data_IF_475286310431
#
_entry.id   IF_475286310431
#
_cell.length_a   1.000
_cell.length_b   1.000
_cell.length_c   1.000
_cell.angle_alpha   90.00
_cell.angle_beta   90.00
_cell.angle_gamma   90.00
#
_symmetry.space_group_name_H-M   'P 1'
#
loop_
_entity.id
_entity.type
_entity.pdbx_description
1 polymer ?
#
# COMPACT_ATOMS: atom_id res chain seq x y z
N UNK A 1 10.14 -10.36 -20.67
CA UNK A 1 10.56 -9.76 -19.31
C UNK A 1 9.66 -8.31 -19.40
N UNK A 2 8.83 -8.35 -18.36
CA UNK A 2 7.78 -6.37 -18.17
C UNK A 2 8.77 -5.65 -18.52
N UNK A 3 8.42 -4.83 -18.93
CA UNK A 3 9.45 -3.72 -19.05
C UNK A 3 8.42 -2.20 -18.46
N UNK A 4 9.25 -0.94 -18.18
CA UNK A 4 8.23 0.20 -17.89
C UNK A 4 7.96 0.38 -19.46
N UNK A 5 6.87 1.10 -18.78
CA UNK A 5 5.92 2.27 -19.92
C UNK A 5 6.96 3.51 -20.47
N UNK A 6 6.93 3.51 -21.75
CA UNK A 6 7.34 4.33 -22.67
C UNK A 6 7.64 5.64 -21.72
N UNK A 7 8.77 6.34 -21.40
CA UNK A 7 9.02 8.30 -20.83
C UNK A 7 8.11 7.51 -18.88
N UNK A 8 8.40 6.63 -18.44
CA UNK A 8 7.93 6.76 -17.66
C UNK A 8 8.76 7.75 -16.21
N UNK A 9 9.56 7.73 -16.51
CA UNK A 9 10.44 8.72 -15.09
C UNK A 9 9.40 10.55 -15.76
N UNK A 10 9.72 11.04 -16.91
CA UNK A 10 8.88 12.14 -16.68
C UNK A 10 7.46 12.20 -16.84
N UNK A 11 7.00 10.67 -17.22
CA UNK A 11 5.40 10.37 -16.48
C UNK A 11 5.52 10.68 -15.02
N UNK A 12 6.41 10.17 -14.09
CA UNK A 12 6.40 9.85 -12.51
C UNK A 12 6.92 11.55 -12.29
N UNK A 13 7.55 12.33 -12.82
CA UNK A 13 8.03 13.51 -12.50
C UNK A 13 6.73 15.04 -12.72
N UNK A 14 6.04 14.49 -13.79
CA UNK A 14 4.46 15.09 -14.24
C UNK A 14 3.92 14.97 -13.29
N UNK A 15 3.78 13.70 -12.98
CA UNK A 15 2.31 13.31 -11.88
C UNK A 15 2.81 13.62 -10.58
N UNK A 16 4.36 13.97 -10.18
CA UNK A 16 4.38 14.56 -9.09
C UNK A 16 4.11 16.35 -8.53
N UNK A 17 4.05 16.89 -9.84
CA UNK A 17 3.93 18.13 -9.90
C UNK A 17 2.17 18.30 -10.01
N UNK A 18 1.91 17.28 -10.68
CA UNK A 18 -0.24 17.48 -10.81
C UNK A 18 -0.45 17.14 -9.58
N UNK A 19 0.36 16.22 -8.57
CA UNK A 19 -0.91 16.24 -7.10
C UNK A 19 -0.43 16.79 -6.34
N UNK A 20 0.40 17.64 -6.57
CA UNK A 20 1.35 18.53 -5.75
C UNK A 20 -0.07 19.22 -4.47
N UNK A 21 -0.83 19.87 -4.90
CA UNK A 21 -1.84 20.33 -4.37
C UNK A 21 -2.88 19.16 -3.50
N UNK A 22 -2.94 17.83 -3.70
CA UNK A 22 -3.72 17.12 -3.16
C UNK A 22 -3.19 16.41 -1.75
N UNK A 23 -3.98 16.93 -0.96
CA UNK A 23 -3.76 16.64 0.41
C UNK A 23 -3.84 14.87 0.60
N UNK A 24 -2.60 14.56 1.49
CA UNK A 24 -2.56 13.35 1.32
C UNK A 24 -0.98 13.62 2.00
N UNK A 25 -0.78 11.94 2.75
CA UNK A 25 0.46 11.66 3.52
C UNK A 25 1.60 10.84 2.67
N UNK A 26 1.63 10.83 1.41
CA UNK A 26 2.54 9.91 0.58
C UNK A 26 3.56 10.77 0.51
N UNK A 27 4.79 10.63 0.89
CA UNK A 27 6.19 11.05 0.09
C UNK A 27 6.41 11.10 -1.34
N UNK A 28 7.44 12.10 -1.80
CA UNK A 28 7.38 11.44 -3.46
C UNK A 28 7.92 10.38 -3.87
N UNK A 29 8.89 9.61 -3.02
CA UNK A 29 9.45 8.18 -3.15
C UNK A 29 8.16 7.21 -3.51
N UNK A 30 7.51 7.28 -2.37
CA UNK A 30 6.12 6.43 -2.20
C UNK A 30 5.61 6.96 -3.63
N UNK A 31 5.12 7.90 -3.80
CA UNK A 31 4.03 8.31 -5.10
C UNK A 31 4.80 7.65 -6.24
N UNK A 32 6.67 7.81 -6.51
CA UNK A 32 6.63 6.58 -7.61
C UNK A 32 6.82 5.45 -7.54
N UNK A 33 6.49 4.86 -6.14
CA UNK A 33 6.94 3.61 -6.29
C UNK A 33 5.07 2.95 -6.30
N UNK A 34 4.59 3.36 -5.93
CA UNK A 34 2.99 3.32 -6.29
C UNK A 34 2.63 3.45 -7.92
N UNK A 35 3.44 4.46 -8.15
CA UNK A 35 3.12 4.46 -9.75
C UNK A 35 3.47 3.52 -10.57
N UNK A 36 4.96 2.46 -9.66
CA UNK A 36 5.44 1.09 -10.86
C UNK A 36 4.35 0.20 -10.34
N UNK A 37 3.77 0.16 -9.16
CA UNK A 37 2.84 -0.71 -8.63
C UNK A 37 1.38 -0.85 -9.70
N UNK A 38 0.89 0.43 -10.37
CA UNK A 38 -0.15 0.55 -10.71
C UNK A 38 0.10 0.35 -12.24
N UNK A 39 1.56 0.93 -12.78
CA UNK A 39 2.14 0.64 -14.00
C UNK A 39 2.48 -0.14 -14.75
N UNK A 40 3.33 -1.17 -13.80
CA UNK A 40 3.72 -2.44 -14.13
C UNK A 40 3.40 -3.77 -13.72
N UNK A 41 1.90 -4.36 -14.29
CA UNK A 41 1.24 -5.29 -13.53
C UNK A 41 1.76 -6.16 -13.36
N UNK A 42 2.02 -7.58 -12.23
CA UNK A 42 2.94 -8.56 -12.09
C UNK A 42 1.20 -9.47 -12.51
N UNK A 43 0.33 -9.29 -12.26
CA UNK A 43 -0.70 -10.26 -12.33
C UNK A 43 -1.93 -9.94 -13.12
N UNK A 44 -3.18 -10.44 -13.39
CA UNK A 44 -4.18 -10.05 -14.06
C UNK A 44 -5.48 -9.57 -12.89
N UNK A 45 -6.20 -8.36 -13.08
CA UNK A 45 -7.63 -8.34 -12.34
C UNK A 45 -6.93 -7.14 -11.54
N UNK A 46 -7.73 -6.32 -10.85
CA UNK A 46 -8.02 -4.59 -10.56
C UNK A 46 -7.34 -4.82 -9.51
N UNK A 47 -7.18 -2.95 -9.43
CA UNK A 47 -6.30 -2.79 -8.14
C UNK A 47 -7.69 -2.40 -6.51
N UNK A 48 -7.67 -2.99 -5.83
CA UNK A 48 -8.24 -2.46 -4.67
C UNK A 48 -7.47 -1.69 -3.93
N UNK A 49 -7.80 -0.53 -3.29
CA UNK A 49 -7.32 0.48 -2.11
C UNK A 49 -8.60 0.60 -1.05
N UNK A 50 -7.91 0.72 -0.44
CA UNK A 50 -8.42 0.08 1.14
C UNK A 50 -7.78 1.58 1.97
N UNK A 51 -8.43 2.57 2.55
CA UNK A 51 -8.09 4.40 2.56
C UNK A 51 -7.90 5.20 1.65
N UNK A 52 -9.10 5.70 0.69
CA UNK A 52 -8.82 6.25 -0.38
C UNK A 52 -8.53 8.09 0.40
N UNK A 53 -9.35 8.49 1.41
CA UNK A 53 -9.29 9.96 2.14
C UNK A 53 -9.62 10.82 1.15
N UNK A 54 -8.79 12.20 0.84
CA UNK A 54 -8.85 12.53 -0.47
C UNK A 54 -8.72 12.41 -1.82
N UNK A 55 -8.48 11.17 -2.15
CA UNK A 55 -7.66 10.91 -3.28
C UNK A 55 -6.92 10.89 -3.87
N UNK A 56 -5.37 11.13 -3.32
CA UNK A 56 -3.77 11.33 -3.49
C UNK A 56 -3.75 9.60 -4.12
N UNK A 57 -3.63 8.55 -3.39
CA UNK A 57 -3.26 7.51 -3.83
C UNK A 57 -4.17 7.09 -5.02
N UNK A 58 -5.08 7.55 -4.82
CA UNK A 58 -6.02 6.85 -6.16
C UNK A 58 -6.28 7.45 -7.49
N UNK A 59 -5.65 8.75 -7.40
CA UNK A 59 -5.52 9.75 -8.53
C UNK A 59 -3.79 8.60 -9.05
N UNK A 60 -2.93 8.71 -8.26
CA UNK A 60 -1.62 7.99 -8.49
C UNK A 60 -1.66 6.50 -9.36
N UNK A 61 -2.82 5.42 -8.63
CA UNK A 61 -3.17 4.30 -9.04
C UNK A 61 -3.82 4.51 -10.43
N UNK A 62 -4.81 5.15 -10.43
CA UNK A 62 -5.63 5.28 -11.50
C UNK A 62 -5.06 6.23 -12.79
N UNK A 63 -4.59 7.10 -12.86
CA UNK A 63 -3.34 7.59 -13.98
C UNK A 63 -2.33 6.57 -14.40
N UNK A 64 -1.39 5.98 -13.50
CA UNK A 64 -0.59 4.77 -13.30
C UNK A 64 -1.12 3.85 -14.18
N UNK A 65 -1.75 3.07 -13.98
CA UNK A 65 -2.93 1.86 -14.94
C UNK A 65 -3.15 2.38 -15.81
N UNK A 66 -3.21 3.69 -15.98
CA UNK A 66 -3.81 4.07 -17.57
C UNK A 66 -2.68 4.07 -18.31
N UNK A 67 -1.20 3.87 -17.91
CA UNK A 67 -0.36 3.39 -18.74
C UNK A 67 0.05 1.93 -19.00
N UNK A 68 -0.84 1.22 -18.60
CA UNK A 68 -0.58 -0.26 -18.80
C UNK A 68 -1.97 -1.38 -19.26
N UNK A 69 -2.49 -1.40 -18.47
CA UNK A 69 -4.30 -2.22 -18.59
C UNK A 69 -5.28 -2.11 -18.04
N UNK A 70 -4.83 -0.50 -17.94
CA UNK A 70 -6.17 0.40 -17.55
C UNK A 70 -7.06 -0.52 -16.51
N UNK A 71 -6.52 -1.46 -15.51
CA UNK A 71 -7.48 -2.14 -15.08
C UNK A 71 -8.48 -0.73 -13.73
N UNK A 72 -9.09 -0.82 -13.45
CA UNK A 72 -10.36 -0.11 -12.35
C UNK A 72 -9.28 -0.04 -11.34
N UNK A 73 -9.33 1.20 -10.71
CA UNK A 73 -9.55 1.38 -9.49
C UNK A 73 -10.50 1.21 -8.65
N UNK A 74 -10.81 0.43 -7.37
CA UNK A 74 -11.68 0.02 -6.86
C UNK A 74 -11.09 0.87 -5.49
N UNK A 75 -11.75 1.95 -5.15
CA UNK A 75 -11.61 2.92 -3.82
C UNK A 75 -12.71 2.31 -3.09
N UNK A 76 -11.92 1.88 -1.74
CA UNK A 76 -12.79 1.54 -0.51
C UNK A 76 -12.65 2.76 0.23
N UNK A 77 -13.44 3.30 0.62
CA UNK A 77 -13.34 4.19 1.98
C UNK A 77 -14.72 4.68 2.74
N UNK A 78 -15.12 4.70 3.84
CA UNK A 78 -16.17 5.18 4.17
C UNK A 78 -16.94 6.63 4.13
N UNK A 79 -15.50 7.52 4.09
CA UNK A 79 -15.48 9.25 4.02
C UNK A 79 -15.76 9.60 5.49
N UNK A 80 -16.04 9.06 6.35
CA UNK A 80 -16.24 9.59 7.70
C UNK A 80 -14.59 10.11 8.20
N UNK A 81 -14.76 11.21 8.96
CA UNK A 81 -13.83 11.80 9.48
C UNK A 81 -13.83 12.06 11.03
N UNK A 82 -12.94 12.01 11.65
CA UNK A 82 -11.69 11.62 11.47
C UNK A 82 -11.78 9.71 12.22
N UNK A 83 -10.96 9.52 11.40
CA UNK A 83 -10.39 8.04 12.21
C UNK A 83 -9.68 7.78 13.63
N UNK A 84 -9.59 7.28 14.40
CA UNK A 84 -9.00 6.92 15.33
C UNK A 84 -7.00 6.99 15.26
N UNK A 85 -6.72 6.62 14.04
CA UNK A 85 -5.30 7.48 14.11
C UNK A 85 -4.96 8.23 13.16
N UNK A 86 -6.28 8.79 12.94
CA UNK A 86 -5.91 10.61 12.19
C UNK A 86 -6.74 11.40 13.07
N UNK A 87 -6.03 11.51 13.91
CA UNK A 87 -6.98 13.05 15.12
C UNK A 87 -6.31 14.06 14.22
N UNK A 88 -5.84 14.68 13.31
CA UNK A 88 -5.53 15.68 12.37
C UNK A 88 -6.74 16.07 12.04
N UNK A 89 -7.41 15.25 11.43
CA UNK A 89 -8.70 15.40 10.58
C UNK A 89 -9.91 15.62 11.76
N UNK A 90 -9.76 16.35 13.10
CA UNK A 90 -11.27 16.65 13.64
C UNK A 90 -11.07 18.24 12.98
N UNK A 91 -12.84 17.77 13.20
CA UNK A 91 -13.41 19.34 12.66
C UNK A 91 -14.01 18.99 11.38
N UNK A 92 -13.44 18.02 10.03
CA UNK A 92 -14.09 17.43 9.30
C UNK A 92 -14.91 16.49 9.27
N UNK A 93 -16.09 16.83 8.96
CA UNK A 93 -17.06 15.52 8.51
C UNK A 93 -17.14 14.41 7.60
N UNK A 94 -16.53 14.66 6.70
CA UNK A 94 -16.26 14.07 5.34
C UNK A 94 -15.32 14.45 4.46
N UNK A 95 -14.30 13.51 4.00
CA UNK A 95 -13.39 13.73 3.07
C UNK A 95 -14.31 13.60 1.46
N UNK A 96 -15.70 12.97 1.86
CA UNK A 96 -16.04 12.44 0.34
C UNK A 96 -15.91 13.81 -0.90
N UNK A 97 -16.47 14.93 -0.63
CA UNK A 97 -16.61 16.24 -1.39
C UNK A 97 -15.14 16.68 -1.53
N UNK A 98 -13.91 16.69 -0.82
CA UNK A 98 -12.55 16.88 -1.61
C UNK A 98 -11.99 15.45 -2.32
N UNK A 99 -12.62 14.79 -2.33
CA UNK A 99 -12.02 12.71 -2.71
C UNK A 99 -12.91 13.19 -4.39
N UNK A 100 -14.49 13.80 -4.31
CA UNK A 100 -14.67 13.86 -5.42
C UNK A 100 -13.95 14.79 -6.44
N UNK A 101 -14.01 15.85 -5.95
CA UNK A 101 -13.69 17.18 -6.64
C UNK A 101 -12.01 16.83 -7.46
N UNK A 102 -11.38 16.06 -6.81
CA UNK A 102 -10.01 15.74 -7.04
C UNK A 102 -10.00 14.56 -7.90
N UNK A 103 -10.70 13.66 -7.85
CA UNK A 103 -10.60 12.68 -8.82
C UNK A 103 -11.38 13.14 -10.34
N UNK A 104 -12.34 14.25 -10.34
CA UNK A 104 -12.54 15.10 -11.07
C UNK A 104 -11.56 16.42 -12.02
N UNK A 105 -10.87 16.65 -11.06
CA UNK A 105 -10.14 17.58 -11.33
C UNK A 105 -8.77 17.45 -11.70
N UNK A 106 -8.79 15.72 -11.83
CA UNK A 106 -7.42 15.00 -12.36
C UNK A 106 -8.01 14.30 -13.28
N UNK A 107 -9.20 14.29 -13.73
CA UNK A 107 -9.80 13.34 -14.84
C UNK A 107 -9.68 11.90 -14.86
N UNK A 108 -9.99 11.52 -13.30
CA UNK A 108 -9.93 9.82 -13.71
C UNK A 108 -11.28 9.52 -13.21
N UNK A 109 -11.82 9.87 -13.28
CA UNK A 109 -13.62 9.87 -12.68
C UNK A 109 -13.88 8.33 -13.35
N UNK A 110 -13.65 8.83 -14.57
CA UNK A 110 -14.22 7.13 -15.12
C UNK A 110 -13.10 5.96 -15.30
N UNK A 111 -12.21 5.97 -14.25
CA UNK A 111 -11.08 5.36 -13.77
C UNK A 111 -11.49 4.26 -12.56
N UNK A 112 -12.26 5.22 -11.15
CA UNK A 112 -12.64 4.24 -10.41
C UNK A 112 -13.67 4.37 -9.99
N UNK A 113 -14.12 2.90 -9.31
CA UNK A 113 -15.43 2.91 -8.66
C UNK A 113 -14.93 3.04 -7.02
N UNK A 114 -16.09 4.27 -6.86
CA UNK A 114 -15.92 4.45 -5.58
C UNK A 114 -17.39 3.68 -4.74
N UNK A 115 -16.80 2.54 -3.53
CA UNK A 115 -17.16 2.30 -2.82
C UNK A 115 -17.27 2.96 -1.14
N UNK A 116 -18.26 3.42 -0.93
CA UNK A 116 -18.67 4.44 0.34
C UNK A 116 -18.85 3.80 1.39
N UNK A 117 -17.83 2.94 2.01
CA UNK A 117 -18.48 1.79 2.95
C UNK A 117 -17.24 1.12 3.67
N UNK A 118 -17.40 0.71 5.01
CA UNK A 118 -16.02 0.31 5.42
C UNK A 118 -15.97 -1.57 4.74
N UNK A 119 -14.07 -1.81 4.90
CA UNK A 119 -13.22 -3.05 3.49
C UNK A 119 -14.26 -3.75 4.14
N UNK A 120 -14.67 -4.51 5.54
CA UNK A 120 -15.29 -5.08 5.96
C UNK A 120 -16.49 -5.69 5.48
N UNK A 121 -17.50 -4.64 5.08
CA UNK A 121 -18.86 -4.78 4.12
C UNK A 121 -18.10 -5.52 2.81
N UNK A 122 -17.84 -4.39 2.23
CA UNK A 122 -17.52 -4.75 0.45
C UNK A 122 -16.70 -6.33 0.73
N UNK A 123 -15.84 -6.94 1.36
CA UNK A 123 -15.49 -7.97 1.53
C UNK A 123 -16.35 -8.84 1.25
N UNK A 124 -17.76 -9.08 1.86
CA UNK A 124 -18.70 -10.42 1.89
C UNK A 124 -19.28 -10.48 0.27
N UNK A 125 -19.25 -9.16 -0.72
CA UNK A 125 -19.88 -9.00 -1.88
C UNK A 125 -18.62 -9.20 -3.03
N UNK A 126 -17.31 -8.96 -2.88
CA UNK A 126 -16.38 -8.91 -3.36
C UNK A 126 -16.28 -10.18 -3.79
N UNK A 127 -16.15 -10.19 -5.30
CA UNK A 127 -15.66 -11.40 -6.19
C UNK A 127 -14.19 -11.32 -7.44
N UNK A 128 -14.26 -10.21 -7.44
CA UNK A 128 -13.31 -9.55 -8.46
C UNK A 128 -11.58 -9.86 -8.10
N UNK A 129 -10.71 -10.79 -9.44
CA UNK A 129 -9.79 -10.93 -9.12
C UNK A 129 -8.84 -9.80 -8.51
N UNK A 130 -8.08 -9.65 -7.18
CA UNK A 130 -7.18 -8.77 -7.61
C UNK A 130 -5.63 -8.73 -7.97
N UNK A 131 -5.13 -7.73 -8.68
CA UNK A 131 -3.80 -7.79 -8.83
C UNK A 131 -2.52 -6.85 -8.01
N UNK A 132 -3.51 -5.70 -7.56
CA UNK A 132 -2.72 -4.98 -6.56
C UNK A 132 -4.41 -4.77 -5.51
N UNK A 133 -3.64 -5.20 -3.86
CA UNK A 133 -4.10 -4.67 -3.33
C UNK A 133 -2.88 -3.21 -2.24
N UNK A 134 -3.51 -2.78 -2.36
CA UNK A 134 -3.32 -1.37 -1.45
C UNK A 134 -4.13 -0.97 -0.21
N UNK A 135 -3.27 -1.03 0.74
CA UNK A 135 -3.53 -1.07 1.95
C UNK A 135 -3.72 0.31 2.64
N UNK A 136 -4.29 1.28 3.42
CA UNK A 136 -3.96 2.81 4.00
C UNK A 136 -5.17 3.01 4.75
N UNK A 137 -6.22 2.43 5.15
CA UNK A 137 -6.72 2.47 5.90
C UNK A 137 -6.76 2.25 7.71
N UNK A 138 -7.19 1.45 8.38
CA UNK A 138 -7.05 2.04 9.88
C UNK A 138 -6.07 1.23 10.27
N UNK A 139 -5.00 2.33 10.57
CA UNK A 139 -3.59 1.32 11.15
C UNK A 139 -3.80 0.70 12.44
N UNK A 140 -4.87 0.15 13.35
CA UNK A 140 -5.05 -0.89 14.12
C UNK A 140 -4.84 -2.14 13.68
N UNK A 141 -3.91 -3.23 14.66
CA UNK A 141 -4.06 -4.06 13.97
C UNK A 141 -5.23 -5.07 13.59
N UNK A 142 -6.27 -4.90 14.38
CA UNK A 142 -7.64 -5.18 14.14
C UNK A 142 -8.17 -4.53 12.38
N UNK A 143 -8.07 -3.10 12.54
CA UNK A 143 -8.63 -2.57 10.94
C UNK A 143 -7.45 -3.42 9.96
N UNK A 144 -6.31 -3.26 10.06
CA UNK A 144 -5.33 -3.48 9.05
C UNK A 144 -5.73 -5.15 8.92
N UNK A 145 -5.86 -6.10 9.71
CA UNK A 145 -6.13 -7.55 9.56
C UNK A 145 -7.35 -8.08 9.32
N UNK A 146 -8.24 -7.24 9.37
CA UNK A 146 -9.87 -7.23 8.49
C UNK A 146 -9.57 -6.73 7.13
N UNK A 147 -8.85 -5.55 6.68
CA UNK A 147 -8.63 -5.39 5.57
C UNK A 147 -8.21 -6.35 4.51
N UNK A 148 -6.83 -7.00 5.61
CA UNK A 148 -6.19 -7.29 4.38
C UNK A 148 -6.68 -9.64 4.22
N UNK A 149 -7.07 -9.45 5.69
CA UNK A 149 -8.22 -10.99 5.85
C UNK A 149 -9.25 -11.43 4.48
N UNK A 150 -9.71 -9.99 4.58
CA UNK A 150 -11.29 -9.86 3.53
C UNK A 150 -11.21 -10.16 2.22
N UNK A 151 -10.01 -9.63 1.81
CA UNK A 151 -9.19 -10.11 0.38
C UNK A 151 -8.32 -10.44 -0.14
N UNK A 152 -7.37 -11.49 0.87
CA UNK A 152 -6.61 -12.39 0.65
C UNK A 152 -7.01 -13.32 -0.37
N UNK A 153 -8.09 -14.13 -0.19
CA UNK A 153 -8.56 -15.26 -1.28
C UNK A 153 -8.66 -14.76 -2.47
N UNK A 154 -8.42 -13.20 -2.94
CA UNK A 154 -9.00 -13.28 -4.19
C UNK A 154 -7.64 -12.12 -4.58
N UNK A 155 -6.61 -12.73 -4.64
CA UNK A 155 -5.59 -12.27 -4.83
C UNK A 155 -5.07 -13.25 -6.27
N UNK A 156 -4.58 -12.57 -7.28
CA UNK A 156 -4.05 -13.61 -8.35
C UNK A 156 -2.62 -13.95 -8.01
N UNK A 157 -2.17 -14.86 -8.82
CA UNK A 157 -0.67 -15.20 -8.82
C UNK A 157 0.04 -14.20 -9.62
N UNK A 158 1.02 -14.12 -8.93
CA UNK A 158 1.50 -12.96 -9.09
C UNK A 158 1.27 -11.24 -8.76
N UNK A 159 -0.08 -11.44 -7.74
CA UNK A 159 -0.51 -10.09 -7.34
C UNK A 159 0.32 -9.53 -6.04
N UNK A 160 0.26 -8.27 -5.82
CA UNK A 160 1.52 -7.53 -5.80
C UNK A 160 0.42 -6.63 -3.92
N UNK A 161 0.54 -7.40 -2.80
CA UNK A 161 -0.10 -6.47 -1.18
C UNK A 161 0.96 -5.83 -0.88
N UNK A 162 0.27 -4.25 -0.98
CA UNK A 162 1.47 -3.47 -0.29
C UNK A 162 0.34 -2.59 0.83
N UNK A 163 1.05 -2.14 2.27
CA UNK A 163 0.65 -2.36 2.51
C UNK A 163 1.62 -0.60 3.70
N UNK A 164 0.61 1.27 3.21
CA UNK A 164 1.52 1.90 3.89
C UNK A 164 1.61 1.75 5.20
N UNK A 165 2.43 2.74 6.01
CA UNK A 165 2.66 3.61 7.37
C UNK A 165 3.16 2.32 8.60
N UNK A 166 3.64 0.90 8.02
CA UNK A 166 4.29 -0.25 7.88
C UNK A 166 5.50 0.14 8.92
N UNK A 167 6.08 1.37 8.70
CA UNK A 167 7.54 1.83 9.45
C UNK A 167 6.88 3.25 10.30
N UNK A 168 6.06 3.39 10.11
CA UNK A 168 5.44 4.27 11.92
C UNK A 168 5.05 3.52 12.85
N UNK A 169 5.01 4.41 13.67
CA UNK A 169 4.68 4.66 15.46
C UNK A 169 3.31 3.52 15.31
N UNK A 170 2.85 2.48 14.59
CA UNK A 170 1.52 1.84 14.34
C UNK A 170 1.60 0.21 14.64
N UNK A 171 0.87 -0.45 15.18
CA UNK A 171 1.47 -1.72 15.20
C UNK A 171 0.32 -2.32 14.16
N UNK A 172 -0.77 -1.82 13.28
CA UNK A 172 -1.22 -2.72 12.12
C UNK A 172 -0.61 -3.15 11.35
N UNK A 173 -0.38 -2.40 10.44
CA UNK A 173 0.58 -2.70 8.94
C UNK A 173 2.08 -3.60 9.70
N UNK A 174 2.80 -3.54 10.54
CA UNK A 174 4.07 -4.19 10.42
C UNK A 174 3.66 -5.65 11.57
N UNK A 175 2.90 -5.89 12.34
CA UNK A 175 2.04 -7.25 12.48
C UNK A 175 1.82 -7.74 11.28
N UNK A 176 0.80 -7.18 10.36
CA UNK A 176 0.30 -7.89 9.58
C UNK A 176 0.80 -8.45 8.59
N UNK A 177 2.11 -7.25 8.26
CA UNK A 177 2.91 -7.84 7.29
C UNK A 177 3.78 -9.09 7.52
N UNK A 178 4.10 -8.96 8.84
CA UNK A 178 5.24 -9.97 9.70
C UNK A 178 4.73 -11.36 9.74
N UNK A 179 3.50 -11.45 10.41
CA UNK A 179 2.39 -12.50 10.83
C UNK A 179 1.91 -13.23 9.99
N UNK A 180 1.17 -12.55 8.83
CA UNK A 180 0.20 -13.11 7.45
C UNK A 180 1.49 -13.31 6.45
N UNK A 181 2.57 -11.90 6.06
CA UNK A 181 3.10 -12.18 4.94
C UNK A 181 4.13 -12.53 4.82
N UNK A 182 4.86 -12.22 5.92
CA UNK A 182 6.42 -12.47 5.63
C UNK A 182 6.36 -14.24 6.39
N UNK A 183 5.86 -14.48 7.14
CA UNK A 183 5.61 -15.90 7.88
C UNK A 183 4.52 -17.08 6.45
N UNK A 184 3.92 -16.39 6.10
CA UNK A 184 3.29 -16.94 4.95
C UNK A 184 4.04 -17.88 3.75
N UNK A 185 4.08 -19.19 3.27
CA UNK A 185 4.07 -19.93 1.96
C UNK A 185 4.12 -19.10 0.90
N UNK A 186 2.66 -18.72 0.82
CA UNK A 186 2.43 -17.97 -0.51
C UNK A 186 2.84 -16.58 -1.20
N UNK A 187 3.64 -15.93 -0.26
CA UNK A 187 4.35 -14.42 -0.35
C UNK A 187 6.02 -14.99 -0.95
N UNK A 188 6.44 -14.26 -1.76
CA UNK A 188 7.69 -14.38 -2.52
C UNK A 188 8.38 -13.14 -2.15
N UNK A 189 8.78 -12.48 -2.93
CA UNK A 189 9.51 -11.21 -2.93
C UNK A 189 8.86 -9.91 -2.32
N UNK A 190 9.34 -9.57 -1.70
CA UNK A 190 8.92 -8.41 -0.96
C UNK A 190 10.33 -7.31 -0.68
N UNK A 191 9.72 -6.11 0.45
CA UNK A 191 10.27 -5.06 0.58
C UNK A 191 9.80 -3.94 0.95
N UNK A 192 10.58 -2.52 1.19
CA UNK A 192 10.27 -1.61 1.38
C UNK A 192 10.25 -0.57 0.62
N UNK A 193 9.71 0.50 0.29
CA UNK A 193 9.97 1.90 -0.08
C UNK A 193 9.22 2.82 0.72
N UNK A 194 9.95 3.85 1.54
CA UNK A 194 9.43 4.60 2.14
C UNK A 194 8.85 3.63 3.91
N UNK A 195 7.52 4.06 3.86
CA UNK A 195 6.96 3.04 5.12
C UNK A 195 5.80 2.02 4.10
N UNK A 196 6.06 2.06 2.97
CA UNK A 196 4.97 1.14 1.96
C UNK A 196 6.13 -0.02 2.19
N UNK A 197 5.49 -1.11 2.91
CA UNK A 197 5.94 -2.55 3.07
C UNK A 197 4.98 -3.36 1.81
N UNK A 198 5.74 -4.07 1.09
CA UNK A 198 4.86 -4.71 -0.26
C UNK A 198 5.47 -6.18 -0.37
N UNK A 199 4.68 -7.59 -0.58
CA UNK A 199 5.37 -8.55 -1.14
C UNK A 199 4.39 -9.09 -2.25
N UNK A 200 5.17 -10.01 -2.95
CA UNK A 200 4.56 -10.92 -4.16
C UNK A 200 3.49 -11.91 -3.82
N UNK A 201 2.50 -12.27 -3.83
CA UNK A 201 1.55 -13.40 -4.04
C UNK A 201 1.77 -14.51 -4.99
N UNK A 202 1.95 -15.60 -4.57
CA UNK A 202 2.12 -16.72 -5.57
C UNK A 202 1.20 -17.94 -5.19
N UNK A 203 0.53 -18.48 -6.20
CA UNK A 203 -0.37 -19.32 -5.84
C UNK A 203 0.88 -21.53 -5.47
N UNK A 204 1.73 -21.10 -6.37
CA UNK A 204 2.89 -21.73 -6.09
C UNK A 204 3.78 -21.38 -5.18
N UNK A 205 3.89 -22.40 -3.65
CA UNK A 205 4.20 -22.14 -2.74
C UNK A 205 6.06 -22.60 -3.21
N UNK A 206 6.35 -23.15 -3.95
CA UNK A 206 7.80 -23.41 -4.10
C UNK A 206 8.15 -22.46 -4.78
N UNK A 207 7.63 -21.32 -5.60
CA UNK A 207 8.44 -20.09 -5.96
C UNK A 207 8.30 -19.16 -4.89
N UNK A 208 7.41 -18.80 -4.13
CA UNK A 208 7.63 -18.44 -3.06
C UNK A 208 8.81 -18.80 -2.29
N UNK A 209 9.01 -19.80 -2.17
CA UNK A 209 10.32 -20.03 -1.01
C UNK A 209 11.27 -20.16 -1.27
N UNK A 210 11.72 -19.50 -3.00
CA UNK A 210 12.84 -18.82 -3.55
C UNK A 210 13.57 -17.70 -2.74
N UNK A 211 12.34 -16.88 -1.84
CA UNK A 211 12.57 -15.63 -1.19
C UNK A 211 12.98 -15.85 -0.10
N UNK A 212 12.72 -17.19 0.54
CA UNK A 212 12.51 -17.57 2.31
C UNK A 212 13.72 -16.77 2.81
N UNK A 213 14.97 -16.93 2.29
CA UNK A 213 16.27 -16.21 3.26
C UNK A 213 15.49 -14.11 3.07
N UNK A 214 15.53 -13.79 1.95
CA UNK A 214 15.26 -12.51 2.41
C UNK A 214 13.94 -12.11 3.11
N UNK A 215 12.75 -12.91 3.08
CA UNK A 215 11.48 -12.93 4.55
C UNK A 215 12.61 -12.79 5.46
N UNK A 216 13.47 -14.03 6.07
CA UNK A 216 14.00 -14.30 7.54
C UNK A 216 14.44 -12.61 7.45
N UNK A 217 15.51 -12.14 6.86
CA UNK A 217 16.52 -11.10 7.27
C UNK A 217 15.59 -10.22 7.49
N UNK A 218 14.15 -9.77 6.75
CA UNK A 218 13.63 -8.26 6.89
C UNK A 218 12.64 -8.88 8.34
N UNK A 219 12.26 -9.87 8.22
CA UNK A 219 11.37 -10.61 9.52
C UNK A 219 12.43 -10.12 10.85
N UNK A 220 13.71 -10.56 10.86
CA UNK A 220 14.42 -10.01 11.70
C UNK A 220 14.97 -9.11 12.53
N UNK A 221 14.62 -7.96 11.49
CA UNK A 221 14.97 -6.59 10.93
C UNK A 221 14.24 -5.54 11.64
N UNK A 222 12.61 -6.11 11.92
CA UNK A 222 11.26 -5.62 11.75
C UNK A 222 10.95 -6.31 13.21
N UNK A 223 10.84 -7.52 13.49
CA UNK A 223 10.97 -7.94 14.92
C UNK A 223 12.16 -6.89 16.19
N UNK A 224 12.50 -6.02 15.68
CA UNK A 224 12.78 -5.40 17.07
C UNK A 224 12.17 -4.07 17.07
N UNK A 225 11.54 -3.54 16.08
CA UNK A 225 10.45 -3.03 16.04
C UNK A 225 9.44 -2.97 16.94
N UNK A 226 8.80 -4.08 16.95
CA UNK A 226 7.57 -4.50 18.03
C UNK A 226 7.44 -4.13 19.44
N UNK A 227 8.43 -4.35 19.98
CA UNK A 227 8.21 -4.01 21.01
C UNK A 227 7.90 -2.20 21.52
N UNK A 228 8.42 -1.63 20.58
CA UNK A 228 8.02 -0.08 20.76
C UNK A 228 7.27 0.12 20.39
N UNK A 229 6.02 -0.47 19.18
CA UNK A 229 5.30 -0.26 18.76
C UNK A 229 3.56 -0.58 19.45
N UNK A 230 3.90 -2.42 19.77
CA UNK A 230 2.88 -3.12 20.66
C UNK A 230 2.27 -2.96 21.90
N UNK A 231 3.76 -2.15 22.45
CA UNK A 231 3.68 -2.29 23.94
C UNK A 231 3.76 -0.60 24.43
N UNK A 232 3.93 0.33 23.56
CA UNK A 232 4.24 1.73 23.51
C UNK A 232 3.31 2.68 22.70
N UNK A 233 2.21 3.29 23.32
CA UNK A 233 1.26 3.98 22.35
C UNK A 233 1.88 5.35 22.08
N UNK A 234 3.08 5.49 22.54
CA UNK A 234 3.63 7.21 22.51
C UNK A 234 4.99 6.61 22.85
N UNK A 235 6.32 7.06 21.54
CA UNK A 235 7.70 7.30 22.21
C UNK A 235 8.19 8.20 22.19
N UNK A 236 8.57 8.39 23.42
CA UNK A 236 9.38 9.56 24.18
C UNK A 236 11.45 9.33 24.36
N UNK A 237 11.48 10.33 24.51
CA UNK A 237 13.16 10.49 24.78
C UNK A 237 14.41 9.29 23.78
N UNK A 238 14.36 8.49 24.87
CA UNK A 238 15.55 7.26 24.04
C UNK A 238 14.92 5.91 23.52
N UNK A 239 13.56 5.92 23.90
CA UNK A 239 12.91 4.90 23.35
C UNK A 239 12.32 5.50 21.86
N UNK A 240 12.36 6.39 21.65
CA UNK A 240 11.72 7.33 20.39
C UNK A 240 13.36 7.27 19.44
N UNK A 241 14.68 7.31 19.75
CA UNK A 241 15.73 6.89 19.44
C UNK A 241 15.74 6.00 19.13
N UNK A 242 15.58 4.87 20.21
CA UNK A 242 16.26 3.39 19.40
C UNK A 242 15.54 2.94 18.23
N UNK A 243 13.91 3.49 18.29
CA UNK A 243 13.18 2.91 17.38
C UNK A 243 13.43 3.33 15.96
N UNK A 244 13.67 4.84 15.83
CA UNK A 244 14.34 5.49 15.04
C UNK A 244 15.84 4.59 14.48
N UNK A 245 16.53 4.41 15.92
CA UNK A 245 17.68 3.30 14.87
C UNK A 245 17.90 1.94 14.59
N UNK A 246 16.21 1.27 14.94
CA UNK A 246 16.25 -0.02 14.68
C UNK A 246 15.41 0.30 12.97
N UNK A 247 14.46 1.25 12.89
CA UNK A 247 13.91 1.36 11.64
C UNK A 247 15.27 1.46 10.57
N UNK A 248 15.77 2.69 10.91
CA UNK A 248 16.84 2.83 9.79
C UNK A 248 17.48 1.49 9.28
N UNK A 249 17.62 0.72 10.11
CA UNK A 249 18.26 -0.89 9.54
C UNK A 249 17.22 -1.49 9.18
N UNK A 250 16.15 -1.18 8.72
CA UNK A 250 14.99 -1.57 7.57
C UNK A 250 15.29 -1.28 6.24
N UNK A 251 16.05 -2.16 5.14
CA UNK A 251 15.82 -0.97 3.95
C UNK A 251 15.05 -0.48 3.39
N UNK A 252 14.63 0.34 3.39
CA UNK A 252 13.36 1.26 2.57
C UNK A 252 13.63 2.70 2.10
N UNK A 253 14.49 2.54 1.17
CA UNK A 253 15.43 3.69 0.14
C UNK A 253 14.56 3.45 -0.97
N UNK A 254 14.37 4.13 -1.79
CA UNK A 254 13.83 4.50 -3.30
C UNK A 254 14.24 3.34 -3.92
N UNK A 255 13.69 2.63 -4.94
CA UNK A 255 13.75 1.41 -5.75
C UNK A 255 13.76 1.90 -6.57
N UNK A 256 14.36 1.95 -7.73
CA UNK A 256 14.89 2.04 -9.40
C UNK A 256 13.41 1.16 -9.87
N UNK A 257 12.69 1.54 -10.67
CA UNK A 257 11.67 0.87 -11.51
C UNK A 257 12.19 -0.58 -11.54
N UNK A 258 13.15 -0.63 -12.62
CA UNK A 258 13.71 -1.34 -13.35
C UNK A 258 14.40 -2.56 -12.43
N UNK A 259 15.02 -2.03 -11.12
CA UNK A 259 15.29 -3.03 -10.08
C UNK A 259 14.11 -4.19 -9.57
N UNK A 260 13.23 -3.32 -9.29
CA UNK A 260 11.79 -3.89 -8.57
C UNK A 260 11.57 -4.66 -9.55
N UNK A 261 11.51 -4.43 -11.03
CA UNK A 261 10.82 -5.05 -12.27
C UNK A 261 11.67 -6.37 -11.97
N UNK A 262 12.97 -6.92 -11.77
CA UNK A 262 13.45 -7.64 -11.84
C UNK A 262 13.57 -8.52 -10.61
N UNK A 263 12.65 -8.46 -9.82
CA UNK A 263 12.49 -9.04 -8.04
C UNK A 263 11.38 -9.54 -8.07
N UNK A 264 10.54 -9.10 -9.12
CA UNK A 264 9.12 -9.26 -9.15
C UNK A 264 8.51 -10.51 -10.67
N UNK A 265 9.96 -10.91 -11.35
CA UNK A 265 9.79 -11.42 -12.44
C UNK A 265 9.78 -12.91 -12.30
#
# INVERSE_FOLDING_TARGET
MKKLPENFSKFTEDLLQEIATVEGYLSPREICFLAVLAACPTAKGEILEIGSFKGKSTIVLAKSAALSDHATVHAVDPMIAPSETDPDLRGEDSSLPDFLKNIEKHKVTDKIELHQQFSYQLAKTWDLPIRLLWIDGDHTYKGTKLDFDGFADHLEDGAIVAIHDVLHEFDGGIRVFMEDILLSENFGACGFVGSIAWSQFHKDKQKARENRQEKLKLYTRLSKLIPFVVLKKELKGLEKKKYKFFRSRVPHDAVKPEEWLKKVQ
#
